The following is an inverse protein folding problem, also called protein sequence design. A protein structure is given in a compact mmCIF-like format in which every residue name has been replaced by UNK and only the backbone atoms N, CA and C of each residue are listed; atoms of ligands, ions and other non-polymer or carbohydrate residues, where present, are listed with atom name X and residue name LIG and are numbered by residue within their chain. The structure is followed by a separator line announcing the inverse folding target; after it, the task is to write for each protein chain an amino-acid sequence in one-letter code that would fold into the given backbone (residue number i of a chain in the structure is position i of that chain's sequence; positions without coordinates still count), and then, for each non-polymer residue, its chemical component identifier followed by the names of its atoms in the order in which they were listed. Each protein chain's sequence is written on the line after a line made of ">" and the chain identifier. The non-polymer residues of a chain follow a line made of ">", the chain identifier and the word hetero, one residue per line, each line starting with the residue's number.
data_IF_651810901022
#
_entry.id   IF_651810901022
#
_cell.length_a   1.000
_cell.length_b   1.000
_cell.length_c   1.000
_cell.angle_alpha   90.00
_cell.angle_beta   90.00
_cell.angle_gamma   90.00
#
_symmetry.space_group_name_H-M   'P 1'
#
loop_
_entity.id
_entity.type
_entity.pdbx_description
1 polymer ?
#
# COMPACT_ATOMS: atom_id res chain seq x y z
N UNK A 1 28.73 21.60 3.26
CA UNK A 1 29.00 20.28 4.38
C UNK A 1 27.79 19.90 3.94
N UNK A 2 27.67 18.06 3.59
CA UNK A 2 26.01 18.02 3.15
C UNK A 2 25.39 17.81 4.01
N UNK A 3 23.87 18.77 3.38
CA UNK A 3 22.71 18.41 4.20
C UNK A 3 22.16 17.28 4.75
N UNK A 4 22.40 16.51 4.42
CA UNK A 4 22.00 14.80 4.55
C UNK A 4 23.14 13.84 4.99
N UNK A 5 24.23 14.09 5.94
CA UNK A 5 25.44 13.53 5.71
C UNK A 5 25.45 12.10 6.19
N UNK A 6 24.29 11.60 7.05
CA UNK A 6 24.22 10.16 7.99
C UNK A 6 23.47 9.18 6.47
N UNK A 7 22.10 9.82 6.23
CA UNK A 7 21.08 9.39 4.92
C UNK A 7 21.93 9.33 3.85
N UNK A 8 23.18 10.06 3.28
CA UNK A 8 23.67 10.11 2.55
C UNK A 8 24.59 8.44 2.25
N UNK A 9 24.82 7.73 3.65
CA UNK A 9 25.54 6.52 3.66
C UNK A 9 24.22 5.49 2.66
N UNK A 10 22.92 5.69 3.06
CA UNK A 10 22.10 5.22 2.56
C UNK A 10 22.03 4.98 0.84
N UNK A 11 22.53 5.52 0.51
CA UNK A 11 22.64 5.95 -1.27
C UNK A 11 23.69 4.80 -1.74
N UNK A 12 24.54 4.35 -0.86
CA UNK A 12 25.27 3.69 -1.50
C UNK A 12 24.94 2.27 -1.45
N UNK A 13 25.66 0.86 -2.11
CA UNK A 13 25.27 -0.43 -2.20
C UNK A 13 23.90 -0.86 -3.41
N UNK A 14 24.20 -1.99 -3.61
CA UNK A 14 23.57 -2.38 -4.62
C UNK A 14 22.06 -2.47 -4.20
N UNK A 15 21.08 -2.09 -3.43
CA UNK A 15 20.02 -2.23 -2.80
C UNK A 15 18.78 -1.29 -2.98
N UNK A 16 18.15 -0.82 -3.89
CA UNK A 16 17.61 0.47 -4.40
C UNK A 16 17.35 1.38 -3.05
N UNK A 17 17.93 2.36 -3.43
CA UNK A 17 18.04 3.04 -2.32
C UNK A 17 16.17 3.94 -1.69
N UNK A 18 15.75 4.37 -0.45
CA UNK A 18 14.78 4.96 -0.32
C UNK A 18 14.85 6.29 -0.41
N UNK A 19 16.53 6.74 0.19
CA UNK A 19 16.77 8.50 0.55
C UNK A 19 16.88 8.72 -1.06
N UNK A 20 17.56 8.13 -1.62
CA UNK A 20 17.17 8.47 -3.44
C UNK A 20 15.78 8.80 -3.81
N UNK A 21 14.77 7.59 -3.67
CA UNK A 21 13.61 7.90 -3.96
C UNK A 21 13.09 9.24 -3.24
N UNK A 22 13.72 9.52 -2.06
CA UNK A 22 13.15 10.62 -1.65
C UNK A 22 13.68 12.09 -2.27
N UNK A 23 14.92 12.18 -2.17
CA UNK A 23 15.88 13.00 -3.10
C UNK A 23 15.37 13.50 -4.57
N UNK A 24 15.18 12.03 -5.08
CA UNK A 24 14.51 12.27 -6.87
C UNK A 24 13.09 13.20 -6.95
N UNK A 25 12.24 12.88 -5.70
CA UNK A 25 10.65 13.19 -5.46
C UNK A 25 11.34 14.62 -5.10
N UNK A 26 11.98 15.26 -4.26
CA UNK A 26 11.98 16.70 -3.41
C UNK A 26 12.17 17.64 -4.71
N UNK A 27 13.47 17.06 -5.42
CA UNK A 27 13.94 17.37 -6.47
C UNK A 27 12.91 18.04 -7.98
N UNK A 28 12.52 16.88 -8.13
CA UNK A 28 10.96 17.02 -9.19
C UNK A 28 10.20 17.74 -9.03
N UNK A 29 9.32 17.83 -7.58
CA UNK A 29 8.74 18.01 -7.06
C UNK A 29 9.16 20.05 -6.86
N UNK A 30 9.71 20.55 -6.90
CA UNK A 30 10.42 21.64 -6.39
C UNK A 30 10.65 22.60 -7.79
N UNK A 31 11.13 21.56 -9.00
CA UNK A 31 11.26 22.17 -10.41
C UNK A 31 9.77 22.66 -11.08
N UNK A 32 9.02 21.35 -11.06
CA UNK A 32 7.87 21.39 -11.45
C UNK A 32 6.59 22.48 -10.55
N UNK A 33 7.24 22.78 -9.82
CA UNK A 33 6.58 23.92 -9.13
C UNK A 33 6.68 25.18 -9.85
N UNK A 34 8.69 25.08 -9.91
CA UNK A 34 9.17 26.58 -10.35
C UNK A 34 8.57 26.88 -12.12
N UNK A 35 8.12 25.44 -12.53
CA UNK A 35 7.47 25.46 -14.10
C UNK A 35 6.54 26.12 -14.14
N UNK A 36 5.69 25.75 -13.18
CA UNK A 36 4.35 27.12 -12.93
C UNK A 36 3.21 25.53 -12.64
N UNK A 37 3.72 24.23 -12.68
CA UNK A 37 2.49 22.97 -12.31
C UNK A 37 1.87 23.45 -11.31
N UNK A 38 0.75 23.17 -11.18
CA UNK A 38 -0.46 23.63 -10.19
C UNK A 38 0.39 22.24 -8.87
N UNK A 39 1.26 22.60 -8.07
CA UNK A 39 1.43 21.58 -7.07
C UNK A 39 1.53 22.58 -5.83
N UNK A 40 1.06 21.94 -4.80
CA UNK A 40 0.73 22.43 -3.79
C UNK A 40 1.58 22.55 -2.57
N UNK A 41 2.42 21.27 -2.68
CA UNK A 41 3.09 20.90 -1.33
C UNK A 41 4.85 20.62 -2.14
N UNK A 42 5.20 22.05 -2.69
CA UNK A 42 6.95 21.54 -3.52
C UNK A 42 7.41 20.79 -2.37
N UNK A 43 7.67 21.40 -1.37
CA UNK A 43 8.77 20.76 -0.35
C UNK A 43 9.08 20.32 0.72
N UNK A 44 7.48 19.19 0.16
CA UNK A 44 7.34 18.37 1.27
C UNK A 44 8.33 17.08 1.75
N UNK A 45 8.94 16.79 0.45
CA UNK A 45 9.45 15.65 0.51
C UNK A 45 11.25 16.27 0.59
N UNK A 46 11.62 17.12 0.46
CA UNK A 46 12.82 17.78 1.47
C UNK A 46 13.26 17.85 2.79
N UNK A 47 11.27 18.43 3.20
CA UNK A 47 11.01 18.56 4.56
C UNK A 47 10.75 16.76 5.14
N UNK A 48 10.51 16.17 5.03
CA UNK A 48 10.78 14.74 5.31
C UNK A 48 11.67 14.26 5.57
N UNK A 49 12.94 14.60 4.38
CA UNK A 49 14.38 14.64 4.24
C UNK A 49 15.14 15.08 5.54
N UNK A 50 14.94 16.26 5.81
CA UNK A 50 15.60 17.02 6.64
C UNK A 50 15.31 16.71 8.11
N UNK A 51 13.95 16.44 8.47
CA UNK A 51 13.33 15.74 9.84
C UNK A 51 14.06 13.78 9.83
N UNK A 52 13.81 12.98 8.60
CA UNK A 52 14.33 12.39 8.86
C UNK A 52 15.56 12.25 8.96
N UNK A 53 16.49 12.95 8.78
CA UNK A 53 18.13 13.38 9.14
C UNK A 53 18.40 13.56 10.53
N UNK A 54 17.38 14.16 11.17
CA UNK A 54 17.75 14.93 12.40
C UNK A 54 17.30 13.51 13.14
N UNK A 55 15.99 12.79 12.85
CA UNK A 55 15.71 10.90 13.53
C UNK A 55 16.95 10.37 13.71
N UNK A 56 17.98 10.19 12.31
CA UNK A 56 18.58 9.29 12.25
C UNK A 56 19.75 9.84 13.05
N UNK A 57 20.10 11.24 13.23
CA UNK A 57 20.83 11.61 14.31
C UNK A 57 20.43 11.04 16.14
N UNK A 58 19.43 11.60 16.30
CA UNK A 58 18.92 11.64 17.78
C UNK A 58 18.31 10.24 17.98
N UNK A 59 17.87 9.59 17.11
CA UNK A 59 17.96 8.22 17.24
C UNK A 59 16.41 7.75 17.47
N UNK A 60 15.62 8.87 17.67
CA UNK A 60 14.03 8.64 17.75
C UNK A 60 13.09 9.23 16.66
N UNK A 61 11.70 9.25 16.90
CA UNK A 61 10.84 9.85 16.10
C UNK A 61 10.85 11.26 16.52
N UNK A 62 10.49 12.09 15.21
CA UNK A 62 9.93 13.38 15.27
C UNK A 62 8.52 13.53 14.78
N UNK A 63 7.88 12.49 14.88
CA UNK A 63 6.53 12.44 14.97
C UNK A 63 5.47 12.48 16.25
N UNK A 64 4.40 13.65 16.35
CA UNK A 64 3.85 13.46 17.68
C UNK A 64 2.57 12.45 17.69
N UNK A 65 1.92 12.60 18.45
CA UNK A 65 0.57 12.10 18.46
C UNK A 65 -0.52 12.68 17.27
N UNK A 66 -1.34 11.98 16.39
CA UNK A 66 -2.14 12.03 15.70
C UNK A 66 -3.27 12.78 15.75
N UNK A 67 -3.62 14.09 15.35
CA UNK A 67 -5.43 14.52 15.53
C UNK A 67 -6.33 13.72 14.43
N UNK A 68 -7.74 13.69 15.02
CA UNK A 68 -8.66 13.37 13.85
C UNK A 68 -8.69 14.08 13.27
N UNK A 69 -8.05 13.67 11.75
CA UNK A 69 -8.54 14.01 10.98
C UNK A 69 -8.99 12.91 9.18
N UNK A 70 -10.22 13.36 8.59
CA UNK A 70 -10.44 12.73 7.22
C UNK A 70 -11.07 13.30 6.23
N UNK A 71 -11.87 12.77 5.26
CA UNK A 71 -12.88 13.46 4.59
C UNK A 71 -14.13 13.91 4.67
N UNK A 72 -14.68 14.19 4.01
CA UNK A 72 -16.28 14.57 4.67
C UNK A 72 -17.11 13.52 4.44
N UNK A 73 -17.97 13.11 5.04
CA UNK A 73 -18.91 11.97 4.85
C UNK A 73 -17.84 10.64 5.25
N UNK A 74 -16.53 10.15 5.24
CA UNK A 74 -15.97 9.05 6.08
C UNK A 74 -15.56 9.71 7.54
N UNK A 75 -15.48 8.60 8.24
CA UNK A 75 -14.76 8.28 9.53
C UNK A 75 -13.19 7.67 9.16
N UNK A 76 -12.82 7.17 8.14
CA UNK A 76 -11.66 6.50 8.15
C UNK A 76 -11.01 6.91 6.92
N UNK A 77 -9.84 5.94 6.69
CA UNK A 77 -8.71 5.89 5.43
C UNK A 77 -7.85 7.26 5.24
N UNK A 78 -7.83 7.90 6.43
CA UNK A 78 -7.13 9.10 6.35
C UNK A 78 -6.11 8.82 8.20
N UNK A 79 -4.70 9.36 8.00
CA UNK A 79 -4.13 9.24 9.32
C UNK A 79 -3.27 10.49 9.24
N UNK A 80 -4.05 11.20 10.47
CA UNK A 80 -3.47 12.55 10.68
C UNK A 80 -2.18 12.00 11.52
N UNK A 81 -0.75 13.00 11.28
CA UNK A 81 0.24 13.04 11.71
C UNK A 81 0.91 14.40 11.89
N UNK A 82 1.57 14.36 12.49
CA UNK A 82 2.00 15.94 12.96
C UNK A 82 3.69 15.75 13.40
N UNK A 83 4.25 17.00 12.68
CA UNK A 83 5.82 16.69 13.07
C UNK A 83 6.00 17.21 14.69
N UNK A 84 6.68 17.15 15.37
CA UNK A 84 7.19 17.80 16.64
C UNK A 84 8.36 19.06 16.40
N UNK A 85 8.74 18.95 15.46
CA UNK A 85 9.88 20.03 14.56
C UNK A 85 9.06 20.98 13.75
N UNK A 86 7.94 20.89 13.97
CA UNK A 86 6.83 21.52 12.86
C UNK A 86 7.25 23.61 13.08
N UNK A 87 7.84 23.75 13.60
CA UNK A 87 8.35 25.26 13.47
C UNK A 87 9.42 25.54 12.89
N UNK A 88 10.60 24.32 12.87
CA UNK A 88 11.65 24.19 12.07
C UNK A 88 12.04 23.92 10.93
N UNK A 89 10.65 22.82 10.81
CA UNK A 89 10.01 21.82 9.43
C UNK A 89 9.12 22.61 8.91
N UNK A 90 8.44 23.29 8.71
CA UNK A 90 6.79 23.51 8.29
C UNK A 90 6.46 23.16 7.47
N UNK A 91 7.16 22.65 6.26
CA UNK A 91 6.52 21.89 5.55
C UNK A 91 6.40 20.04 5.52
N UNK A 92 6.60 20.17 7.01
CA UNK A 92 6.00 18.72 7.66
C UNK A 92 5.16 18.92 9.16
N UNK A 93 4.85 19.93 8.78
CA UNK A 93 3.91 20.20 10.34
C UNK A 93 2.64 19.85 10.50
N UNK A 94 2.19 19.26 8.79
CA UNK A 94 1.12 18.75 8.72
C UNK A 94 1.87 17.58 7.64
N UNK A 95 1.94 15.89 7.84
CA UNK A 95 2.05 14.83 6.98
C UNK A 95 1.03 13.61 6.69
N UNK A 96 -0.40 13.93 6.78
CA UNK A 96 -1.36 13.31 6.56
C UNK A 96 -1.36 11.91 5.43
N UNK A 97 -1.73 10.72 6.14
CA UNK A 97 -1.43 9.95 4.95
C UNK A 97 -2.68 9.27 4.19
N UNK A 98 -3.02 9.51 3.16
CA UNK A 98 -4.51 8.93 2.74
C UNK A 98 -4.47 7.60 1.91
N UNK A 99 -5.10 6.62 2.11
CA UNK A 99 -4.78 5.21 2.35
C UNK A 99 -6.12 5.33 1.37
N UNK A 100 -5.79 4.37 -0.07
CA UNK A 100 -6.19 4.34 -1.61
C UNK A 100 -6.50 2.96 -1.50
N UNK A 101 -7.83 2.33 -1.91
CA UNK A 101 -7.91 1.22 -2.02
C UNK A 101 -7.66 0.52 -3.03
N UNK A 102 -6.52 -0.60 -3.35
CA UNK A 102 -6.11 -1.02 -4.62
C UNK A 102 -7.23 -1.88 -5.70
N UNK A 103 -7.07 -2.24 -6.70
CA UNK A 103 -7.54 -3.31 -7.43
C UNK A 103 -7.19 -4.80 -6.70
N UNK A 104 -8.30 -5.16 -7.05
CA UNK A 104 -7.82 -6.74 -6.07
C UNK A 104 -6.54 -7.30 -7.13
N UNK A 105 -5.85 -8.62 -6.02
CA UNK A 105 -4.66 -8.56 -6.89
C UNK A 105 -3.60 -7.50 -7.13
N UNK A 106 -3.80 -6.38 -6.82
CA UNK A 106 -2.79 -5.48 -7.07
C UNK A 106 -2.46 -5.02 -9.03
N UNK A 107 -3.06 -4.96 -9.68
CA UNK A 107 -3.45 -5.20 -11.09
C UNK A 107 -3.38 -3.86 -11.41
N UNK A 108 -2.76 -3.48 -12.48
CA UNK A 108 -2.83 -2.10 -12.53
C UNK A 108 -2.66 -1.77 -14.01
N UNK A 109 -3.62 -0.93 -14.88
CA UNK A 109 -2.82 -0.30 -16.31
C UNK A 109 -2.25 0.83 -16.14
N UNK A 110 -1.01 1.36 -17.35
CA UNK A 110 -0.79 1.91 -16.63
C UNK A 110 -1.04 3.94 -16.50
N UNK A 111 -3.16 3.85 -17.45
CA UNK A 111 -3.28 4.57 -17.31
C UNK A 111 -3.93 5.05 -15.60
N UNK A 112 -4.26 3.98 -15.29
CA UNK A 112 -4.65 3.90 -13.91
C UNK A 112 -3.84 4.74 -12.93
N UNK A 113 -2.41 3.89 -13.12
CA UNK A 113 -1.30 4.96 -11.99
C UNK A 113 -1.22 6.29 -12.33
N UNK A 114 -0.81 6.59 -13.79
CA UNK A 114 -0.39 8.16 -13.99
C UNK A 114 -1.97 8.73 -13.58
N UNK A 115 -3.24 8.82 -13.59
CA UNK A 115 -4.02 9.56 -13.22
C UNK A 115 -4.13 9.43 -11.27
N UNK A 116 -3.33 9.08 -10.91
CA UNK A 116 -3.34 8.63 -9.05
C UNK A 116 -1.56 9.47 -9.10
N UNK A 117 -0.93 9.29 -10.35
CA UNK A 117 0.34 10.21 -9.98
C UNK A 117 0.00 11.61 -9.95
N UNK A 118 -0.52 11.68 -11.03
CA UNK A 118 -0.92 13.66 -11.45
C UNK A 118 -1.76 14.07 -10.38
N UNK A 119 -3.07 13.35 -9.84
CA UNK A 119 -3.81 13.73 -8.72
C UNK A 119 -2.37 13.99 -7.34
N UNK A 120 -1.57 13.06 -7.06
CA UNK A 120 -0.74 13.40 -5.59
C UNK A 120 0.27 14.27 -5.79
N UNK A 121 0.47 14.48 -7.18
CA UNK A 121 2.16 15.80 -7.46
C UNK A 121 1.38 16.89 -7.29
N UNK A 122 0.02 17.52 -7.91
CA UNK A 122 -0.75 18.32 -7.04
C UNK A 122 -1.05 18.65 -5.84
N UNK A 123 -1.54 17.63 -4.74
CA UNK A 123 -2.20 17.53 -3.54
C UNK A 123 -0.88 17.19 -2.36
N UNK A 124 -0.04 16.64 -2.97
CA UNK A 124 0.76 15.79 -1.75
C UNK A 124 2.01 16.04 -1.84
N UNK A 125 2.82 15.18 -1.04
CA UNK A 125 4.34 15.38 -1.37
C UNK A 125 4.75 14.64 -2.53
N UNK A 126 4.24 14.01 -3.50
CA UNK A 126 4.85 13.07 -4.67
C UNK A 126 5.59 11.73 -3.79
N UNK A 127 5.22 11.47 -2.78
CA UNK A 127 5.89 10.00 -2.22
C UNK A 127 4.63 9.30 -2.12
N UNK A 128 5.42 7.87 -2.04
CA UNK A 128 3.99 6.71 -1.90
C UNK A 128 4.65 5.63 -1.85
N UNK A 129 3.84 4.64 -1.01
CA UNK A 129 4.44 3.41 -0.99
C UNK A 129 3.42 2.42 -1.84
N UNK A 130 3.97 1.46 -2.82
CA UNK A 130 3.14 0.44 -3.17
C UNK A 130 3.97 -0.84 -2.59
N UNK A 131 2.80 -1.32 -1.32
CA UNK A 131 1.64 -0.82 -0.75
C UNK A 131 1.89 -1.34 0.26
N UNK A 132 0.70 -0.49 0.89
CA UNK A 132 0.89 -0.70 2.42
C UNK A 132 0.52 -2.02 2.90
N UNK A 133 0.70 -2.67 4.01
CA UNK A 133 0.63 -3.97 4.46
C UNK A 133 -0.80 -4.45 4.36
N UNK A 134 -1.75 -3.82 4.01
CA UNK A 134 -2.88 -4.07 4.44
C UNK A 134 -3.31 -4.54 2.88
N UNK A 135 -3.01 -3.65 2.28
CA UNK A 135 -3.28 -3.65 0.23
C UNK A 135 -2.82 -2.52 -0.36
N UNK A 136 -3.75 -1.57 0.64
CA UNK A 136 -3.93 -0.20 0.09
C UNK A 136 -2.69 0.55 -0.59
N UNK A 137 -2.99 1.07 -1.85
CA UNK A 137 -1.72 2.51 -2.10
C UNK A 137 -1.95 3.08 -1.11
N UNK A 138 -0.29 3.89 -0.52
CA UNK A 138 -0.16 5.01 0.75
C UNK A 138 0.32 6.02 -0.23
N UNK A 139 -0.72 7.24 -0.27
CA UNK A 139 -0.42 8.37 -0.39
C UNK A 139 0.30 9.38 0.69
N UNK A 140 1.50 9.42 0.82
CA UNK A 140 2.33 9.55 1.97
C UNK A 140 2.64 11.07 2.28
N UNK A 141 2.08 11.71 3.10
CA UNK A 141 1.70 13.75 3.27
C UNK A 141 1.43 14.20 2.43
N UNK A 142 0.39 15.07 3.22
CA UNK A 142 -0.34 16.10 2.96
C UNK A 142 -0.41 16.94 3.86
N UNK A 143 -1.40 18.15 3.71
CA UNK A 143 -1.62 18.94 4.60
C UNK A 143 -3.32 18.89 4.52
N UNK A 144 -4.14 19.25 6.19
CA UNK A 144 -5.66 19.09 6.28
C UNK A 144 -6.70 19.80 5.37
N UNK A 145 -6.26 21.05 4.60
CA UNK A 145 -6.75 21.75 3.40
C UNK A 145 -6.64 20.88 2.42
N UNK A 146 -6.07 19.83 1.80
CA UNK A 146 -5.94 19.51 0.76
C UNK A 146 -6.16 17.72 1.17
N UNK A 147 -7.12 17.43 1.30
CA UNK A 147 -7.42 15.99 1.94
C UNK A 147 -9.02 15.57 1.14
N UNK A 148 -9.55 16.77 1.46
CA UNK A 148 -11.29 16.95 0.63
C UNK A 148 -10.70 16.94 -0.91
N UNK A 149 -10.21 18.11 -1.58
CA UNK A 149 -9.81 18.46 -2.68
C UNK A 149 -9.05 17.20 -3.70
N UNK A 150 -8.19 16.42 -2.60
CA UNK A 150 -7.41 15.49 -3.02
C UNK A 150 -8.43 14.39 -3.29
N UNK A 151 -9.12 13.78 -2.73
CA UNK A 151 -10.30 13.02 -2.33
C UNK A 151 -11.61 12.97 -3.50
N UNK A 152 -11.64 14.57 -3.96
CA UNK A 152 -12.68 14.67 -5.05
C UNK A 152 -11.68 14.46 -6.40
N UNK A 153 -10.77 15.10 -6.79
CA UNK A 153 -9.95 15.01 -7.60
C UNK A 153 -9.71 13.09 -8.19
N UNK A 154 -9.36 12.48 -6.84
CA UNK A 154 -9.55 10.96 -7.29
C UNK A 154 -10.89 10.11 -7.46
N UNK A 155 -11.72 10.72 -7.24
CA UNK A 155 -13.20 10.29 -7.35
C UNK A 155 -13.72 10.61 -9.03
N UNK A 156 -12.93 11.95 -9.09
CA UNK A 156 -13.27 12.08 -10.76
C UNK A 156 -12.26 12.03 -12.00
N UNK A 157 -11.43 11.08 -11.37
CA UNK A 157 -10.23 10.33 -12.32
C UNK A 157 -11.33 9.67 -13.65
N UNK A 158 -10.60 9.56 -14.68
CA UNK A 158 -11.16 8.52 -15.47
C UNK A 158 -11.59 6.73 -14.88
N UNK A 159 -10.52 6.54 -14.43
CA UNK A 159 -10.49 5.19 -13.44
C UNK A 159 -10.31 6.23 -12.12
N UNK A 160 -11.40 6.15 -11.54
CA UNK A 160 -11.64 6.75 -10.25
C UNK A 160 -11.05 5.52 -9.42
N UNK A 161 -10.55 5.95 -8.22
CA UNK A 161 -10.11 5.55 -6.79
C UNK A 161 -10.82 6.45 -5.63
N UNK A 162 -10.97 5.38 -4.94
CA UNK A 162 -11.89 5.03 -3.29
C UNK A 162 -10.63 5.83 -2.62
N UNK A 163 -10.99 5.59 -1.36
CA UNK A 163 -10.11 5.47 0.14
C UNK A 163 -10.77 4.35 0.42
N UNK A 164 -9.10 3.60 1.23
CA UNK A 164 -8.85 2.63 1.68
C UNK A 164 -9.57 2.75 3.60
N UNK A 165 -9.92 1.48 4.04
CA UNK A 165 -10.15 1.32 5.82
C UNK A 165 -8.99 1.82 6.79
N UNK A 166 -9.61 2.68 7.68
CA UNK A 166 -8.64 2.78 9.12
C UNK A 166 -9.71 3.68 9.87
N UNK A 167 -9.47 2.69 11.27
CA UNK A 167 -10.01 2.84 12.52
C UNK A 167 -10.39 1.79 12.68
N UNK A 168 -11.85 1.88 13.55
CA UNK A 168 -12.35 0.10 14.53
C UNK A 168 -13.46 0.18 13.26
N UNK A 169 -13.11 -0.27 12.41
CA UNK A 169 -13.24 -0.37 10.90
C UNK A 169 -13.42 -1.89 9.85
N UNK A 170 -14.09 -2.04 8.81
CA UNK A 170 -13.67 -3.24 7.73
C UNK A 170 -12.34 -2.39 7.14
N UNK A 171 -11.08 -3.12 7.26
CA UNK A 171 -9.85 -2.22 6.30
C UNK A 171 -10.22 -3.32 4.99
N UNK A 172 -9.66 -2.35 3.97
CA UNK A 172 -9.77 -3.00 2.82
C UNK A 172 -9.02 -4.48 3.06
N UNK A 173 -9.94 -5.26 2.36
CA UNK A 173 -10.04 -6.82 1.68
C UNK A 173 -9.01 -6.80 0.24
N UNK A 174 -7.88 -8.39 1.09
CA UNK A 174 -6.24 -8.12 -0.29
C UNK A 174 -6.73 -9.56 -0.76
N UNK A 175 -6.35 -9.84 -2.03
CA UNK A 175 -6.53 -11.53 -2.40
C UNK A 175 -5.22 -11.38 -2.99
N UNK A 176 -5.12 -13.00 -3.47
CA UNK A 176 -3.51 -13.06 -3.90
C UNK A 176 -4.03 -13.10 -5.45
N UNK A 177 -2.88 -13.30 -7.04
CA UNK A 177 -3.01 -12.81 -7.76
C UNK A 177 -4.39 -14.35 -8.56
N UNK A 178 -4.41 -15.35 -7.89
CA UNK A 178 -5.64 -16.14 -7.61
C UNK A 178 -5.86 -16.46 -9.33
N UNK A 179 -6.83 -16.71 -9.98
CA UNK A 179 -7.09 -17.62 -11.34
C UNK A 179 -6.38 -16.57 -12.46
N UNK A 180 -5.90 -15.51 -12.14
CA UNK A 180 -5.47 -14.26 -12.87
C UNK A 180 -4.14 -14.32 -13.64
N UNK A 181 -3.79 -15.62 -12.81
CA UNK A 181 -2.11 -15.91 -13.00
C UNK A 181 -1.59 -17.67 -12.40
N UNK A 182 -2.92 -18.15 -11.86
CA UNK A 182 -2.04 -19.18 -11.00
C UNK A 182 -2.97 -20.63 -11.18
N UNK A 183 -2.56 -21.21 -11.77
CA UNK A 183 -3.29 -22.49 -12.09
C UNK A 183 -3.58 -23.48 -11.08
N UNK A 184 -3.32 -22.73 -9.13
CA UNK A 184 -3.85 -23.75 -8.38
C UNK A 184 -4.71 -22.94 -7.21
N UNK A 185 -5.08 -21.42 -8.41
CA UNK A 185 -6.05 -21.00 -7.81
C UNK A 185 -7.71 -22.08 -7.62
N UNK A 186 -8.28 -22.40 -6.11
CA UNK A 186 -9.33 -23.33 -6.07
C UNK A 186 -10.36 -22.31 -6.25
N UNK A 187 -10.93 -21.04 -6.28
CA UNK A 187 -11.87 -20.20 -6.41
C UNK A 187 -11.32 -18.42 -7.00
N UNK A 188 -12.16 -18.09 -7.54
CA UNK A 188 -11.78 -16.64 -7.90
C UNK A 188 -11.66 -15.74 -6.90
N UNK A 189 -10.24 -15.50 -6.36
CA UNK A 189 -9.77 -14.43 -5.55
C UNK A 189 -10.03 -12.90 -5.84
N UNK A 190 -10.10 -12.82 -6.57
CA UNK A 190 -10.32 -11.17 -7.52
C UNK A 190 -11.50 -10.80 -7.51
N UNK A 191 -12.42 -11.19 -7.93
CA UNK A 191 -13.71 -11.08 -8.00
C UNK A 191 -14.42 -11.32 -6.21
N UNK A 192 -14.05 -12.17 -5.53
CA UNK A 192 -14.88 -12.46 -4.61
C UNK A 192 -14.11 -11.09 -3.49
N UNK A 193 -13.31 -10.84 -3.30
CA UNK A 193 -12.39 -9.65 -2.72
C UNK A 193 -12.68 -8.38 -3.26
N UNK A 194 -12.98 -8.23 -4.78
CA UNK A 194 -13.58 -6.62 -5.29
C UNK A 194 -15.24 -7.09 -4.24
N UNK A 195 -16.44 -7.52 -4.55
CA UNK A 195 -17.87 -7.94 -4.45
C UNK A 195 -17.57 -7.19 -2.59
N UNK A 196 -16.93 -8.41 -2.05
CA UNK A 196 -16.77 -7.66 -0.38
C UNK A 196 -15.90 -6.49 -0.05
N UNK A 197 -15.26 -6.05 -0.91
CA UNK A 197 -15.15 -4.57 -0.78
C UNK A 197 -16.67 -3.87 -1.14
N UNK A 198 -17.32 -4.14 -2.44
CA UNK A 198 -18.03 -2.82 -2.82
C UNK A 198 -19.44 -2.98 -1.70
N UNK A 199 -19.87 -4.90 -1.40
CA UNK A 199 -21.18 -4.86 -0.54
C UNK A 199 -20.51 -4.83 0.35
N UNK A 200 -19.36 -4.12 1.54
CA UNK A 200 -19.37 -3.73 3.25
C UNK A 200 -18.69 -2.04 2.82
N UNK A 201 -18.66 -1.57 1.33
CA UNK A 201 -18.56 0.10 1.43
C UNK A 201 -18.81 0.50 3.17
N UNK A 202 -19.83 0.82 3.31
CA UNK A 202 -20.12 1.34 4.45
C UNK A 202 -19.71 1.12 6.05
N UNK A 203 -19.16 -0.25 5.51
CA UNK A 203 -18.32 -0.85 7.25
C UNK A 203 -16.70 -0.52 7.08
N UNK A 204 -16.61 -0.33 5.92
CA UNK A 204 -15.39 0.03 5.24
C UNK A 204 -14.81 2.14 5.86
N UNK A 205 -15.57 2.77 5.17
CA UNK A 205 -15.67 4.20 5.32
C UNK A 205 -16.19 4.38 6.74
N UNK A 206 -16.89 4.15 7.56
CA UNK A 206 -17.08 4.48 8.89
C UNK A 206 -17.63 3.66 9.57
N UNK A 207 -16.35 3.82 10.26
CA UNK A 207 -15.53 2.90 12.00
C UNK A 207 -16.74 3.28 12.82
N UNK A 208 -17.61 2.08 13.10
CA UNK A 208 -18.85 1.89 13.26
C UNK A 208 -18.57 0.46 14.96
N UNK A 209 -17.39 -0.67 14.26
CA UNK A 209 -17.41 -1.04 15.39
C UNK A 209 -16.08 -1.38 16.63
N UNK A 210 -16.02 -2.33 17.16
CA UNK A 210 -15.53 -2.08 18.66
C UNK A 210 -13.74 -1.63 18.23
N UNK A 211 -13.50 -2.78 17.21
CA UNK A 211 -11.91 -2.47 16.79
C UNK A 211 -11.88 -3.09 14.83
N UNK A 212 -11.09 -2.45 14.51
CA UNK A 212 -10.63 -2.83 13.21
C UNK A 212 -10.83 -4.80 13.21
N UNK A 213 -11.37 -4.91 11.61
CA UNK A 213 -11.25 -6.13 11.42
C UNK A 213 -11.21 -6.55 9.34
N UNK A 214 -10.76 -7.55 9.06
CA UNK A 214 -9.48 -7.17 8.00
C UNK A 214 -9.82 -9.03 7.65
N UNK A 215 -10.55 -8.86 5.98
CA UNK A 215 -10.44 -10.12 5.05
C UNK A 215 -9.55 -10.30 4.31
N UNK A 216 -8.84 -11.42 3.99
CA UNK A 216 -8.27 -11.55 2.97
C UNK A 216 -8.50 -13.28 2.34
N UNK A 217 -7.94 -13.00 1.33
CA UNK A 217 -8.85 -14.08 0.01
C UNK A 217 -7.41 -14.66 -0.53
N UNK A 218 -6.93 -16.15 -0.36
CA UNK A 218 -6.08 -16.97 -0.94
C UNK A 218 -6.71 -18.09 -1.49
N UNK A 219 -6.03 -18.60 -2.67
CA UNK A 219 -6.70 -19.03 -3.81
C UNK A 219 -6.65 -20.88 -3.11
N UNK A 220 -5.68 -20.73 -2.35
CA UNK A 220 -5.06 -22.53 -2.25
C UNK A 220 -4.38 -22.36 -0.90
N UNK A 221 -3.54 -23.55 -0.15
CA UNK A 221 -3.21 -23.44 1.06
C UNK A 221 -1.28 -23.25 1.27
N UNK A 222 -1.34 -22.81 0.22
CA UNK A 222 -0.06 -21.33 -0.23
C UNK A 222 0.04 -20.86 1.02
N UNK A 223 -1.50 -19.92 0.88
CA UNK A 223 -1.93 -18.81 1.16
C UNK A 223 -0.56 -17.46 1.12
N UNK A 224 -0.71 -17.31 -0.53
CA UNK A 224 0.52 -16.17 -0.58
C UNK A 224 0.04 -14.54 -0.67
N UNK A 225 -0.98 -14.42 0.09
CA UNK A 225 -1.13 -13.37 0.75
C UNK A 225 -0.91 -13.17 2.42
N UNK A 226 -1.02 -14.31 3.03
CA UNK A 226 -0.40 -14.76 4.81
C UNK A 226 -2.20 -14.07 5.15
N UNK A 227 -3.00 -14.93 4.48
CA UNK A 227 -4.33 -14.87 5.31
C UNK A 227 -4.10 -14.56 6.56
N UNK A 228 -4.17 -16.30 7.12
CA UNK A 228 -3.64 -16.86 8.23
C UNK A 228 -3.27 -15.61 9.20
N UNK A 229 -2.22 -15.24 9.18
CA UNK A 229 -1.59 -14.22 9.70
C UNK A 229 -1.78 -12.61 10.12
N UNK A 230 -2.67 -12.40 8.71
CA UNK A 230 -2.51 -10.84 8.88
C UNK A 230 -4.16 -10.42 8.22
N UNK A 231 -4.86 -11.32 8.84
CA UNK A 231 -6.47 -11.15 8.95
C UNK A 231 -7.25 -11.69 9.64
N UNK A 232 -8.26 -11.16 10.18
CA UNK A 232 -8.97 -11.91 11.19
C UNK A 232 -10.17 -12.62 10.52
N UNK A 233 -10.69 -12.52 9.52
CA UNK A 233 -10.90 -13.35 8.95
C UNK A 233 -10.66 -13.97 7.50
N UNK A 234 -10.08 -15.32 7.43
CA UNK A 234 -9.25 -15.83 6.27
C UNK A 234 -10.12 -16.73 5.67
N UNK A 235 -9.90 -16.31 3.99
CA UNK A 235 -10.64 -17.15 2.71
C UNK A 235 -9.69 -18.00 2.09
N UNK A 236 -9.27 -18.70 2.91
CA UNK A 236 -8.33 -20.08 2.40
C UNK A 236 -9.03 -21.41 0.95
N UNK A 237 -8.89 -21.30 -0.48
CA UNK A 237 -9.06 -21.95 -0.91
C UNK A 237 -8.87 -23.68 -0.62
N UNK A 238 -9.09 -24.63 -1.34
CA UNK A 238 -9.68 -26.14 -1.12
C UNK A 238 -10.25 -27.13 -1.74
N UNK A 239 -9.70 -28.17 -2.02
CA UNK A 239 -10.71 -28.93 -2.49
C UNK A 239 -11.24 -30.02 -1.66
N UNK A 240 -12.08 -31.41 -2.13
CA UNK A 240 -12.95 -31.98 -1.47
C UNK A 240 -12.52 -33.70 -2.08
N UNK A 241 -12.17 -33.83 -3.42
CA UNK A 241 -12.17 -34.23 -4.11
C UNK A 241 -10.75 -35.02 -4.24
N UNK A 242 -10.10 -35.91 -5.46
CA UNK A 242 -8.97 -36.32 -5.38
C UNK A 242 -8.29 -35.38 -6.40
N UNK A 243 -7.07 -35.36 -6.16
CA UNK A 243 -5.48 -34.47 -6.86
C UNK A 243 -6.07 -35.21 -7.87
N UNK A 244 -5.53 -34.58 -9.10
CA UNK A 244 -5.65 -35.10 -10.44
C UNK A 244 -4.59 -34.98 -11.06
N UNK A 245 -3.92 -36.53 -11.37
CA UNK A 245 -2.55 -37.03 -11.55
C UNK A 245 -2.26 -37.32 -13.18
N UNK A 246 -1.34 -36.37 -13.91
CA UNK A 246 -1.02 -36.66 -15.20
C UNK A 246 0.50 -37.72 -14.88
N UNK A 247 -0.09 -39.12 -15.45
CA UNK A 247 1.18 -40.03 -15.30
C UNK A 247 2.31 -39.99 -16.24
N UNK A 248 1.96 -39.63 -17.41
CA UNK A 248 2.87 -39.06 -18.64
C UNK A 248 3.68 -37.79 -17.90
N UNK A 249 3.09 -36.46 -17.22
CA UNK A 249 3.96 -35.91 -16.76
C UNK A 249 4.89 -35.71 -15.58
N UNK A 250 4.41 -37.09 -14.54
CA UNK A 250 4.90 -37.71 -13.84
C UNK A 250 6.60 -38.26 -14.05
N UNK A 251 6.06 -39.05 -15.40
CA UNK A 251 7.31 -40.23 -15.62
C UNK A 251 8.03 -38.76 -16.43
N UNK A 252 7.99 -37.82 -16.89
CA UNK A 252 8.43 -37.01 -17.77
C UNK A 252 9.48 -35.86 -16.06
N UNK A 253 8.55 -36.07 -14.83
CA UNK A 253 9.71 -35.27 -13.93
C UNK A 253 10.57 -36.57 -13.04
N UNK A 254 10.18 -37.71 -13.27
CA UNK A 254 11.28 -38.12 -12.61
C UNK A 254 12.23 -38.85 -13.48
N UNK A 255 12.55 -38.29 -14.76
CA UNK A 255 14.11 -38.32 -15.41
C UNK A 255 15.24 -37.66 -14.85
N UNK A 256 14.76 -36.26 -14.63
CA UNK A 256 15.52 -35.31 -13.67
C UNK A 256 15.61 -35.02 -12.11
N UNK A 257 14.37 -35.32 -11.50
CA UNK A 257 13.68 -34.91 -10.15
C UNK A 257 14.10 -36.21 -9.71
N UNK A 258 14.59 -35.90 -8.24
CA UNK A 258 14.30 -36.97 -6.78
C UNK A 258 12.97 -36.93 -6.79
N UNK A 259 11.79 -37.60 -7.31
CA UNK A 259 10.50 -37.20 -6.68
C UNK A 259 10.46 -38.46 -5.13
N UNK A 260 11.25 -39.52 -4.98
CA UNK A 260 11.55 -40.14 -3.48
C UNK A 260 11.78 -39.14 -2.46
N UNK A 261 12.83 -38.57 -2.80
CA UNK A 261 13.79 -37.81 -1.51
C UNK A 261 12.76 -36.34 -1.51
N UNK A 262 12.56 -35.77 -2.88
CA UNK A 262 11.86 -34.55 -2.74
C UNK A 262 10.60 -34.07 -2.87
N UNK A 263 9.65 -35.28 -2.58
CA UNK A 263 8.24 -35.23 -2.84
C UNK A 263 7.70 -36.47 -1.36
N UNK A 264 7.91 -37.67 -2.30
CA UNK A 264 7.29 -38.91 -0.93
C UNK A 264 7.83 -38.79 0.22
N UNK A 265 8.87 -38.28 0.53
CA UNK A 265 9.96 -38.58 2.07
C UNK A 265 9.13 -37.01 3.06
N UNK A 266 8.85 -35.75 1.71
CA UNK A 266 8.10 -34.84 2.46
C UNK A 266 6.97 -34.36 2.26
N UNK A 267 5.90 -35.55 2.30
CA UNK A 267 4.99 -35.83 2.17
C UNK A 267 4.45 -35.97 3.57
N UNK A 268 3.46 -34.73 4.39
CA UNK A 268 3.00 -34.79 5.88
C UNK A 268 2.33 -36.13 5.77
N UNK A 269 1.90 -37.00 5.20
CA UNK A 269 0.78 -37.81 5.66
C UNK A 269 0.90 -39.02 4.06
#
# INVERSE_FOLDING_TARGET
>A
MSETPLLDELEKGPWPSFVKEIKKTAELMEKAAKEGKDIKMPSAARGLLKQLEISYKDKVTHWKHGGIVSVVGYGGGVIGRYSDLGAEVPEVEHFHTMRINMPSGWFYTTKALRGLCDVWEKWGSGLTNFHGSTGDIILLGTRSEYLQPCFEDLAHLETPFDIGGSGSDLRTPSACMGPSLCEFACYDTLELCHELTLTYQNELHRPMWPYKFKIKCAGCPNDCVAAKLRADFSIVGTWKDEIKIDQEAVREYAKWMDIENEVVKLCPT
#
